data_IF_731302511882
#
_entry.id   IF_731302511882
#
_cell.length_a   1.000
_cell.length_b   1.000
_cell.length_c   1.000
_cell.angle_alpha   90.00
_cell.angle_beta   90.00
_cell.angle_gamma   90.00
#
_symmetry.space_group_name_H-M   'P 1'
#
loop_
_entity.id
_entity.type
_entity.pdbx_description
1 polymer ?
#
# COMPACT_ATOMS: atom_id res chain seq x y z
N UNK A 1 32.38 18.36 -68.69
CA UNK A 1 33.42 17.24 -67.77
C UNK A 1 32.44 17.54 -66.23
N UNK A 2 32.08 16.99 -65.36
CA UNK A 2 31.71 16.85 -64.38
C UNK A 2 32.60 17.30 -63.48
N UNK A 3 31.92 18.31 -62.18
CA UNK A 3 31.97 18.04 -60.81
C UNK A 3 31.31 18.51 -59.76
N UNK A 4 29.57 17.85 -59.33
CA UNK A 4 29.42 17.43 -58.10
C UNK A 4 29.25 18.92 -57.53
N UNK A 5 27.51 19.14 -57.10
CA UNK A 5 27.55 20.03 -56.05
C UNK A 5 27.22 18.93 -54.31
N UNK A 6 27.71 19.77 -53.44
CA UNK A 6 27.97 19.41 -52.13
C UNK A 6 26.55 19.76 -51.63
N UNK A 7 25.76 18.68 -51.51
CA UNK A 7 24.61 19.09 -50.44
C UNK A 7 25.15 19.01 -49.04
N UNK A 8 25.22 19.19 -48.31
CA UNK A 8 25.17 19.72 -47.07
C UNK A 8 24.14 18.76 -46.20
N UNK A 9 24.05 17.50 -45.98
CA UNK A 9 22.96 17.20 -45.22
C UNK A 9 23.57 17.79 -43.64
N UNK A 10 22.21 18.06 -43.12
CA UNK A 10 22.22 18.40 -41.72
C UNK A 10 21.55 17.52 -40.53
N UNK A 11 22.59 16.69 -40.65
CA UNK A 11 21.75 15.46 -39.18
C UNK A 11 21.40 16.00 -38.01
N UNK A 12 20.19 16.26 -38.02
CA UNK A 12 19.73 17.11 -36.45
C UNK A 12 19.95 15.77 -35.91
N UNK A 13 21.06 15.93 -34.67
CA UNK A 13 20.79 14.96 -33.70
C UNK A 13 19.53 15.22 -32.92
N UNK A 14 18.45 14.37 -32.85
CA UNK A 14 17.05 14.59 -31.62
C UNK A 14 17.63 14.15 -30.48
N UNK A 15 18.13 14.87 -29.53
CA UNK A 15 18.16 14.07 -28.26
C UNK A 15 17.04 14.17 -27.73
N UNK A 16 16.47 12.24 -27.94
CA UNK A 16 15.15 12.29 -27.30
C UNK A 16 15.26 12.10 -26.10
N UNK A 17 14.98 13.15 -24.99
CA UNK A 17 15.22 13.57 -23.52
C UNK A 17 13.53 11.89 -23.68
N UNK A 18 14.61 11.37 -23.06
CA UNK A 18 13.55 10.51 -22.29
C UNK A 18 12.73 10.78 -21.21
N UNK A 19 11.27 11.29 -21.81
CA UNK A 19 10.49 11.51 -20.41
C UNK A 19 10.30 9.93 -19.57
N UNK A 20 11.33 9.59 -18.03
CA UNK A 20 10.75 8.77 -17.91
C UNK A 20 9.52 9.23 -17.48
N UNK A 21 8.38 8.26 -16.87
CA UNK A 21 7.13 8.54 -16.60
C UNK A 21 7.15 8.54 -15.12
N UNK A 22 6.55 9.85 -14.38
CA UNK A 22 6.55 10.34 -13.07
C UNK A 22 6.53 8.82 -12.35
N UNK A 23 6.91 8.50 -11.73
CA UNK A 23 6.61 7.20 -10.19
C UNK A 23 5.16 7.86 -9.73
N UNK A 24 4.25 6.76 -9.61
CA UNK A 24 3.44 6.77 -8.46
C UNK A 24 3.33 6.04 -7.50
N UNK A 25 3.48 7.11 -6.46
CA UNK A 25 3.65 6.33 -5.16
C UNK A 25 2.33 6.38 -4.68
N UNK A 26 2.38 5.07 -3.72
CA UNK A 26 0.90 4.78 -3.35
C UNK A 26 1.65 3.76 -1.47
N UNK A 27 0.43 4.23 -0.85
CA UNK A 27 1.03 4.11 0.64
C UNK A 27 0.09 2.92 1.36
N UNK A 28 0.36 2.55 2.27
CA UNK A 28 -0.34 1.36 3.39
C UNK A 28 -2.34 1.89 3.35
N UNK A 29 -2.29 3.50 3.30
CA UNK A 29 -3.80 3.30 3.35
C UNK A 29 -4.26 2.46 5.11
N UNK A 30 -5.26 3.48 5.79
CA UNK A 30 -6.23 3.61 7.01
C UNK A 30 -7.06 2.26 6.56
N UNK A 31 -7.84 1.71 7.61
CA UNK A 31 -8.93 1.08 7.48
C UNK A 31 -10.11 1.17 7.32
N UNK A 32 -9.99 2.50 6.33
CA UNK A 32 -11.24 2.90 5.08
C UNK A 32 -10.72 2.92 4.10
N UNK A 33 -10.08 2.60 3.84
CA UNK A 33 -9.10 2.47 2.72
C UNK A 33 -9.88 0.92 1.98
N UNK A 34 -10.04 0.77 0.50
CA UNK A 34 -10.54 -0.30 0.11
C UNK A 34 -9.35 -1.51 0.02
N UNK A 35 -9.58 -2.23 0.85
CA UNK A 35 -8.80 -3.49 1.46
C UNK A 35 -9.47 -4.57 0.91
N UNK A 36 -8.95 -5.48 -0.40
CA UNK A 36 -9.11 -6.83 -0.53
C UNK A 36 -8.61 -8.02 0.09
N UNK A 37 -8.72 -9.15 0.45
CA UNK A 37 -8.22 -9.94 0.49
C UNK A 37 -8.19 -11.27 0.28
N UNK A 38 -7.19 -11.98 -0.36
CA UNK A 38 -7.21 -13.54 -1.20
C UNK A 38 -6.09 -14.24 -0.21
N UNK A 39 -6.82 -15.80 0.04
CA UNK A 39 -6.33 -16.75 1.05
C UNK A 39 -5.97 -18.08 -0.29
N UNK A 40 -4.12 -17.99 0.18
CA UNK A 40 -4.45 -19.43 -0.84
C UNK A 40 -3.99 -20.92 0.37
N UNK A 41 -4.78 -21.62 0.01
CA UNK A 41 -3.96 -22.91 0.90
C UNK A 41 -3.60 -23.96 0.24
N UNK A 42 -2.45 -24.32 1.32
CA UNK A 42 -1.48 -25.46 0.69
C UNK A 42 -1.57 -26.94 1.49
N UNK A 43 -0.74 -27.97 1.22
CA UNK A 43 -0.72 -29.05 1.93
C UNK A 43 0.60 -28.97 2.59
N UNK A 44 0.91 -28.95 3.61
CA UNK A 44 2.26 -28.66 4.43
C UNK A 44 3.29 -28.65 3.30
N UNK A 45 4.24 -28.40 3.81
CA UNK A 45 5.71 -29.06 3.16
C UNK A 45 6.02 -30.32 2.92
N UNK A 46 5.41 -30.88 4.05
CA UNK A 46 6.39 -32.34 4.56
C UNK A 46 5.77 -33.50 4.16
N UNK A 47 3.76 -32.48 3.54
CA UNK A 47 3.09 -33.54 2.83
C UNK A 47 3.22 -33.14 1.25
N UNK A 48 4.08 -32.68 1.12
CA UNK A 48 4.21 -32.23 -1.00
C UNK A 48 3.97 -30.93 -1.09
N UNK A 49 3.51 -30.10 -0.37
CA UNK A 49 3.12 -28.26 -0.49
C UNK A 49 2.19 -28.23 -1.54
N UNK A 50 1.02 -29.53 -2.26
CA UNK A 50 0.28 -29.17 -3.17
C UNK A 50 -0.66 -28.19 -2.89
N UNK A 51 -0.68 -27.64 -4.15
CA UNK A 51 -2.16 -26.55 -3.55
C UNK A 51 -3.68 -26.80 -3.60
N UNK A 52 -3.94 -26.77 -2.64
CA UNK A 52 -5.37 -26.99 -2.29
C UNK A 52 -6.69 -26.39 -2.85
N UNK A 53 -6.57 -25.15 -2.71
CA UNK A 53 -7.65 -24.05 -2.77
C UNK A 53 -7.34 -22.48 -2.66
N UNK A 54 -7.70 -21.67 -2.87
CA UNK A 54 -7.74 -20.34 -3.16
C UNK A 54 -9.23 -19.52 -3.13
N UNK A 55 -9.12 -18.76 -2.49
CA UNK A 55 -10.44 -17.66 -2.18
C UNK A 55 -10.21 -16.21 -1.82
N UNK A 56 -11.31 -15.53 -1.75
CA UNK A 56 -11.40 -14.01 -1.32
C UNK A 56 -11.62 -14.40 0.09
N UNK A 57 -10.74 -13.97 1.28
CA UNK A 57 -11.48 -13.95 2.14
C UNK A 57 -11.40 -12.25 3.11
N UNK A 58 -12.29 -12.07 4.06
CA UNK A 58 -12.17 -10.88 4.37
C UNK A 58 -11.21 -10.35 5.41
N UNK A 59 -10.53 -9.25 5.74
CA UNK A 59 -9.56 -8.59 6.84
C UNK A 59 -9.42 -9.04 8.02
N UNK A 60 -10.66 -9.71 8.92
CA UNK A 60 -10.57 -10.66 9.83
C UNK A 60 -9.78 -11.89 9.65
N UNK A 61 -10.19 -12.41 8.59
CA UNK A 61 -10.31 -14.19 7.46
C UNK A 61 -9.15 -13.66 7.61
N UNK A 62 -8.29 -13.06 7.35
CA UNK A 62 -6.66 -12.85 6.98
C UNK A 62 -5.53 -12.71 8.28
N UNK A 63 -6.43 -12.44 9.35
CA UNK A 63 -5.67 -12.25 10.88
C UNK A 63 -4.89 -11.19 10.38
N UNK A 64 -5.35 -10.03 9.86
CA UNK A 64 -5.36 -8.48 9.98
C UNK A 64 -6.28 -7.54 11.03
N UNK A 65 -5.68 -6.74 11.43
CA UNK A 65 -6.91 -5.95 12.31
C UNK A 65 -5.83 -4.77 12.99
N UNK A 66 -6.49 -3.48 12.16
CA UNK A 66 -6.63 -2.47 11.85
C UNK A 66 -7.08 -1.35 13.87
N UNK A 67 -6.32 -0.30 14.06
CA UNK A 67 -6.09 -0.26 15.39
C UNK A 67 -5.43 1.43 14.77
N UNK A 68 -7.17 2.52 14.70
CA UNK A 68 -6.77 3.97 13.81
C UNK A 68 -6.79 4.66 14.92
N UNK A 69 -6.50 4.48 16.02
CA UNK A 69 -6.46 5.09 17.26
C UNK A 69 -4.32 5.21 17.84
N UNK A 70 -4.02 4.29 16.51
CA UNK A 70 -3.04 4.19 16.89
C UNK A 70 -2.34 3.99 15.77
N UNK A 71 -2.82 4.42 14.72
CA UNK A 71 -2.22 4.42 13.38
C UNK A 71 -1.79 3.37 12.71
N UNK A 72 -2.32 1.92 13.20
CA UNK A 72 -1.74 0.70 12.69
C UNK A 72 -2.24 -0.24 12.11
N UNK A 73 -1.96 -1.60 11.28
CA UNK A 73 -2.30 -2.77 11.46
C UNK A 73 -1.37 -3.24 11.67
N UNK A 74 -1.98 -4.55 12.40
CA UNK A 74 -1.61 -5.54 13.43
C UNK A 74 -1.26 -6.76 12.17
N UNK A 75 -0.73 -7.42 11.97
CA UNK A 75 -0.67 -8.71 10.91
C UNK A 75 -0.39 -9.94 11.88
N UNK A 76 -0.74 -10.84 12.15
CA UNK A 76 -1.09 -11.95 12.89
C UNK A 76 -0.92 -13.65 12.46
N UNK A 77 -0.48 -14.37 13.01
CA UNK A 77 -0.09 -15.96 12.33
C UNK A 77 -1.29 -16.35 11.66
N UNK A 78 -1.24 -17.28 10.62
CA UNK A 78 -2.89 -17.33 9.97
C UNK A 78 -3.18 -18.57 10.82
N UNK A 79 -5.20 -17.93 11.39
CA UNK A 79 -5.62 -19.26 12.41
C UNK A 79 -6.86 -19.06 11.48
N UNK A 80 -7.61 -20.20 11.89
CA UNK A 80 -8.94 -20.49 11.67
C UNK A 80 -9.95 -21.13 13.03
N UNK A 81 -10.62 -20.45 13.27
CA UNK A 81 -12.11 -21.16 13.90
C UNK A 81 -12.54 -22.00 13.33
N UNK A 82 -12.01 -23.12 13.45
CA UNK A 82 -12.56 -24.25 12.99
C UNK A 82 -11.79 -25.29 13.24
N UNK A 83 -12.23 -26.51 14.54
CA UNK A 83 -11.17 -27.31 14.39
C UNK A 83 -11.73 -28.56 13.81
N UNK A 84 -11.98 -28.46 12.68
CA UNK A 84 -11.99 -29.45 11.72
C UNK A 84 -10.18 -30.29 11.52
N UNK A 85 -10.41 -31.31 11.21
CA UNK A 85 -8.96 -32.14 11.28
C UNK A 85 -8.45 -31.67 9.34
N UNK A 86 -9.33 -30.92 8.79
CA UNK A 86 -8.57 -30.38 7.44
C UNK A 86 -7.31 -29.36 8.02
N UNK A 87 -7.88 -28.36 9.08
CA UNK A 87 -7.11 -27.83 9.33
C UNK A 87 -6.02 -27.91 10.57
N UNK A 88 -6.52 -28.52 11.26
CA UNK A 88 -5.30 -29.27 12.60
C UNK A 88 -5.55 -30.79 12.52
N UNK A 89 -4.16 -31.20 12.91
CA UNK A 89 -3.91 -32.46 13.40
C UNK A 89 -3.78 -33.00 15.06
N UNK A 90 -5.26 -33.57 15.32
CA UNK A 90 -5.40 -34.30 14.96
C UNK A 90 -7.27 -33.68 15.18
N UNK A 91 -7.04 -33.10 15.60
CA UNK A 91 -8.45 -31.31 15.60
C UNK A 91 -8.08 -30.36 16.25
N UNK A 92 -8.84 -29.12 15.78
CA UNK A 92 -8.54 -27.97 16.88
C UNK A 92 -8.79 -27.93 18.13
N UNK A 93 -7.26 -28.02 18.80
CA UNK A 93 -8.05 -27.57 20.39
C UNK A 93 -6.67 -27.11 20.80
N UNK A 94 -6.33 -26.43 22.01
CA UNK A 94 -5.25 -25.82 22.21
C UNK A 94 -3.91 -26.52 22.54
N UNK A 95 -3.10 -26.63 21.61
CA UNK A 95 -1.58 -27.51 21.48
C UNK A 95 -1.72 -28.22 20.49
N UNK A 96 -2.73 -27.73 19.57
CA UNK A 96 -2.55 -28.40 18.01
C UNK A 96 -1.94 -28.19 17.63
N UNK A 97 -1.57 -29.20 16.08
CA UNK A 97 -0.60 -28.14 15.32
C UNK A 97 -1.36 -28.11 13.94
N UNK A 98 -0.72 -27.07 13.12
CA UNK A 98 -1.50 -27.02 11.74
C UNK A 98 -1.63 -28.44 11.15
N UNK A 99 -2.50 -28.05 10.31
CA UNK A 99 -2.08 -28.94 8.65
C UNK A 99 -2.39 -28.79 7.55
N UNK A 100 -2.57 -27.16 7.56
CA UNK A 100 -2.28 -26.50 5.90
C UNK A 100 -1.57 -25.39 6.02
N UNK A 101 -0.65 -25.22 5.24
CA UNK A 101 0.40 -23.85 4.90
C UNK A 101 -0.50 -22.89 4.81
N UNK A 102 -1.10 -21.94 4.55
CA UNK A 102 -1.61 -20.51 4.63
C UNK A 102 -0.85 -19.10 4.10
N UNK A 103 -1.23 -18.64 2.91
CA UNK A 103 -0.98 -17.73 2.24
C UNK A 103 -1.89 -17.13 2.03
N UNK A 104 -1.74 -15.86 3.38
CA UNK A 104 -2.65 -14.75 3.15
C UNK A 104 -2.09 -13.56 2.90
N UNK A 105 -3.17 -12.60 2.03
CA UNK A 105 -2.33 -11.77 1.48
C UNK A 105 -3.82 -10.86 1.37
N UNK A 106 -3.27 -9.58 2.09
CA UNK A 106 -4.32 -8.23 2.33
C UNK A 106 -3.25 -7.20 1.69
N UNK A 107 -4.06 -6.81 0.48
CA UNK A 107 -4.10 -5.67 -0.62
C UNK A 107 -5.16 -4.82 -1.34
N UNK A 108 -4.26 -3.70 -1.48
CA UNK A 108 -5.07 -3.03 -2.30
C UNK A 108 -5.35 -3.39 -4.02
N UNK A 109 -5.92 -3.05 -4.48
CA UNK A 109 -6.26 -3.24 -6.02
C UNK A 109 -6.43 -2.09 -6.78
N UNK A 110 -5.72 -1.82 -7.92
CA UNK A 110 -6.24 -0.58 -9.26
C UNK A 110 -6.45 -1.52 -10.62
N UNK A 111 -7.82 -1.38 -11.03
CA UNK A 111 -7.99 -1.36 -12.21
C UNK A 111 -8.69 -1.37 -13.41
N UNK A 112 -8.02 0.08 -13.43
CA UNK A 112 -9.30 1.40 -13.66
C UNK A 112 -7.90 1.63 -15.03
N UNK A 113 -6.76 1.53 -15.05
CA UNK A 113 -5.73 1.70 -15.95
C UNK A 113 -4.91 2.97 -15.68
N UNK A 114 -5.27 3.43 -14.56
CA UNK A 114 -4.34 4.64 -13.67
C UNK A 114 -2.95 4.02 -13.79
N UNK A 115 -2.74 3.07 -13.64
CA UNK A 115 -1.35 2.62 -13.15
C UNK A 115 -0.56 2.26 -14.19
N UNK A 116 -1.09 1.93 -15.62
CA UNK A 116 -0.60 1.34 -16.44
C UNK A 116 0.63 2.07 -17.38
N UNK A 117 1.73 0.88 -17.33
CA UNK A 117 2.99 1.65 -17.92
C UNK A 117 3.53 2.45 -17.29
N UNK A 118 3.65 2.75 -15.99
CA UNK A 118 4.33 4.02 -15.05
C UNK A 118 5.35 2.64 -13.68
N UNK A 119 6.14 3.36 -13.27
CA UNK A 119 6.66 2.87 -11.67
C UNK A 119 5.76 3.12 -11.05
N UNK A 120 5.59 1.95 -10.15
CA UNK A 120 4.85 2.32 -8.88
C UNK A 120 5.37 1.56 -8.00
N UNK A 121 5.76 3.04 -7.04
CA UNK A 121 6.26 2.69 -5.64
C UNK A 121 5.42 2.34 -4.50
N UNK A 122 5.15 1.67 -3.63
CA UNK A 122 4.76 1.46 -2.42
C UNK A 122 6.05 1.57 -1.27
N UNK A 123 5.26 2.34 -0.45
CA UNK A 123 6.52 3.08 0.68
C UNK A 123 5.62 2.91 1.87
N UNK A 124 6.52 2.75 3.08
CA UNK A 124 5.59 3.00 4.40
C UNK A 124 6.55 2.40 5.54
N UNK A 125 6.09 2.20 6.94
CA UNK A 125 6.88 2.24 7.87
C UNK A 125 6.36 0.67 8.80
N UNK A 126 7.46 -0.29 8.83
CA UNK A 126 6.88 -1.12 9.79
C UNK A 126 7.59 -0.82 10.51
N UNK A 127 6.73 -0.77 11.95
CA UNK A 127 6.96 -1.05 13.41
C UNK A 127 7.85 -1.83 13.82
N UNK A 128 7.69 -3.28 13.97
CA UNK A 128 7.83 -4.29 14.30
C UNK A 128 7.45 -5.29 13.28
N UNK A 129 8.14 -6.53 13.32
CA UNK A 129 7.52 -7.99 13.30
C UNK A 129 8.71 -8.80 14.27
N UNK A 130 8.14 -9.44 14.75
CA UNK A 130 8.20 -10.37 15.78
C UNK A 130 7.88 -12.24 15.12
N UNK A 131 7.07 -12.37 13.87
CA UNK A 131 7.06 -13.82 13.81
C UNK A 131 7.95 -14.35 14.20
N UNK A 132 8.12 -15.62 14.77
CA UNK A 132 8.82 -16.83 14.36
C UNK A 132 9.37 -17.26 13.28
N UNK A 133 10.32 -18.42 13.12
CA UNK A 133 10.46 -18.79 11.46
C UNK A 133 9.62 -19.63 11.13
N UNK A 134 8.62 -19.77 11.47
CA UNK A 134 7.36 -21.04 11.21
C UNK A 134 6.85 -20.01 10.00
N UNK A 135 6.93 -18.32 10.75
CA UNK A 135 5.52 -17.56 9.83
C UNK A 135 6.82 -16.53 9.15
N UNK A 136 6.38 -16.29 7.43
CA UNK A 136 7.53 -15.10 6.49
C UNK A 136 6.24 -14.38 6.33
N UNK A 137 7.09 -12.62 6.84
CA UNK A 137 5.56 -11.72 6.15
C UNK A 137 6.55 -11.42 5.21
N UNK A 138 6.15 -10.72 4.27
CA UNK A 138 6.29 -10.10 3.33
C UNK A 138 5.74 -8.64 2.99
N UNK A 139 6.22 -7.94 2.00
CA UNK A 139 5.73 -6.65 1.30
C UNK A 139 5.78 -6.69 -0.29
N UNK A 140 4.80 -6.74 -0.80
CA UNK A 140 4.49 -7.02 -2.67
C UNK A 140 4.11 -5.93 -3.57
N UNK A 141 4.63 -5.90 -4.35
CA UNK A 141 3.59 -5.24 -5.78
C UNK A 141 3.86 -6.34 -6.36
N UNK A 142 2.31 -6.75 -7.28
CA UNK A 142 1.80 -7.32 -8.06
C UNK A 142 1.10 -6.67 -9.36
N UNK A 143 1.68 -7.34 -10.35
CA UNK A 143 0.69 -6.39 -12.14
C UNK A 143 0.23 -7.73 -12.51
N UNK A 144 -1.30 -8.26 -12.30
CA UNK A 144 -1.68 -8.98 -12.87
C UNK A 144 -2.27 -8.91 -14.74
N UNK A 145 -1.90 -10.33 -15.03
CA UNK A 145 -2.45 -10.04 -16.44
C UNK A 145 -4.06 -9.62 -16.42
N UNK A 146 -5.00 -9.55 -17.40
CA UNK A 146 -6.56 -9.36 -16.88
C UNK A 146 -6.94 -10.13 -16.72
N UNK A 147 -6.71 -11.49 -16.52
CA UNK A 147 -7.45 -12.83 -16.73
C UNK A 147 -7.28 -13.64 -15.09
N UNK A 148 -5.77 -13.18 -14.36
CA UNK A 148 -4.67 -13.35 -13.41
C UNK A 148 -4.11 -14.63 -13.58
N UNK A 149 -4.05 -14.82 -15.10
CA UNK A 149 -3.06 -16.15 -15.01
C UNK A 149 -1.81 -16.41 -15.21
N UNK A 150 -1.23 -14.39 -14.78
CA UNK A 150 0.31 -14.37 -14.73
C UNK A 150 0.40 -13.03 -13.85
N UNK A 151 1.33 -13.00 -13.63
CA UNK A 151 1.62 -11.97 -13.00
C UNK A 151 3.33 -11.22 -13.02
N UNK A 152 3.72 -10.01 -13.41
CA UNK A 152 4.93 -9.20 -12.81
C UNK A 152 5.20 -8.91 -10.88
N UNK A 153 6.32 -8.96 -10.35
CA UNK A 153 6.29 -8.88 -9.03
C UNK A 153 7.88 -8.52 -8.43
N UNK A 154 7.35 -7.88 -7.38
CA UNK A 154 8.24 -6.82 -6.22
C UNK A 154 7.91 -7.21 -5.24
N UNK A 155 9.06 -7.90 -4.84
CA UNK A 155 8.98 -8.44 -3.32
C UNK A 155 9.90 -8.32 -2.30
N UNK A 156 9.95 -7.62 -1.19
CA UNK A 156 10.89 -7.68 -0.26
C UNK A 156 10.17 -8.09 1.42
N UNK A 157 11.29 -8.59 2.04
CA UNK A 157 11.09 -8.96 3.65
C UNK A 157 10.35 -7.83 4.38
N UNK A 158 9.56 -8.52 5.72
CA UNK A 158 8.47 -7.52 6.06
C UNK A 158 9.84 -6.90 7.33
N UNK A 159 10.77 -6.07 7.18
CA UNK A 159 11.92 -5.63 8.40
C UNK A 159 11.67 -4.33 8.90
N UNK A 160 11.31 -4.30 10.08
CA UNK A 160 11.26 -3.29 11.01
C UNK A 160 12.35 -1.96 10.19
N UNK A 161 11.29 -0.97 9.89
CA UNK A 161 11.83 0.56 9.42
C UNK A 161 11.47 0.69 8.27
N UNK A 162 11.25 2.04 7.49
CA UNK A 162 10.66 2.35 6.14
C UNK A 162 11.62 1.28 4.95
N UNK A 163 10.06 0.98 4.21
CA UNK A 163 10.21 0.76 3.29
C UNK A 163 10.38 1.28 2.29
N UNK A 164 10.90 0.98 1.02
CA UNK A 164 10.25 1.81 -0.98
C UNK A 164 10.59 0.49 -1.78
N UNK A 165 9.54 0.33 -2.06
CA UNK A 165 9.35 -0.96 -2.99
C UNK A 165 8.54 -0.67 -4.09
N UNK A 166 9.58 -0.62 -5.81
CA UNK A 166 9.11 -0.19 -7.03
C UNK A 166 9.17 -1.22 -7.83
N UNK A 167 7.81 -1.25 -8.71
CA UNK A 167 7.42 -2.43 -9.98
C UNK A 167 7.33 -1.57 -11.13
N UNK A 168 7.66 -1.90 -12.09
CA UNK A 168 7.49 -1.36 -13.51
C UNK A 168 6.29 -2.27 -13.87
N UNK A 169 5.61 -1.35 -14.47
CA UNK A 169 3.76 -1.72 -14.76
C UNK A 169 3.89 -1.96 -16.39
N UNK A 170 3.40 -3.60 -16.60
CA UNK A 170 3.00 -3.24 -18.22
C UNK A 170 1.87 -2.29 -18.96
N UNK A 171 2.21 -2.00 -19.72
CA UNK A 171 1.25 -0.79 -20.51
C UNK A 171 0.03 -1.10 -21.67
N UNK A 172 -0.53 -2.08 -20.51
CA UNK A 172 -1.50 -2.46 -20.74
C UNK A 172 -2.87 -1.99 -19.29
N UNK A 173 -3.89 -1.37 -19.69
CA UNK A 173 -5.18 -0.65 -18.82
C UNK A 173 -5.60 -1.73 -18.65
N UNK A 174 -5.93 -2.61 -18.71
CA UNK A 174 -6.71 -3.73 -18.47
C UNK A 174 -6.04 -4.61 -17.71
N UNK A 175 -5.30 -4.70 -16.83
CA UNK A 175 -4.40 -5.24 -16.01
C UNK A 175 -4.78 -4.32 -14.57
N UNK A 176 -4.68 -5.50 -13.74
CA UNK A 176 -4.56 -5.58 -12.15
C UNK A 176 -3.22 -5.23 -11.06
N UNK A 177 -2.78 -4.14 -11.02
CA UNK A 177 -2.02 -3.78 -9.95
C UNK A 177 -2.25 -3.59 -8.50
N UNK A 178 -1.51 -4.98 -7.94
CA UNK A 178 -1.99 -4.95 -6.53
C UNK A 178 -0.92 -4.40 -5.76
N UNK A 179 -0.85 -4.28 -4.17
CA UNK A 179 0.57 -3.80 -3.17
C UNK A 179 -0.82 -4.30 -2.19
N UNK A 180 0.79 -4.49 -1.34
CA UNK A 180 0.24 -4.74 0.52
C UNK A 180 1.55 -5.86 0.72
N UNK A 181 0.49 -6.61 2.02
CA UNK A 181 1.13 -7.76 2.85
C UNK A 181 1.02 -9.08 2.45
N UNK A 182 1.95 -9.89 2.64
CA UNK A 182 1.80 -11.23 2.72
C UNK A 182 1.93 -11.97 3.91
N UNK A 183 1.44 -12.89 4.72
CA UNK A 183 2.35 -13.92 5.83
C UNK A 183 2.02 -14.79 5.36
N UNK A 184 2.69 -15.77 5.18
CA UNK A 184 2.73 -17.36 4.94
C UNK A 184 3.66 -18.05 6.08
N UNK A 185 2.28 -19.11 6.50
CA UNK A 185 2.99 -19.80 7.57
C UNK A 185 2.02 -21.49 7.83
N UNK A 186 2.01 -22.46 8.56
CA UNK A 186 1.12 -22.72 8.54
C UNK A 186 0.30 -22.48 9.42
N UNK A 187 -1.04 -23.01 9.67
CA UNK A 187 -2.40 -22.88 10.80
C UNK A 187 -2.10 -22.86 12.44
N UNK A 188 -2.25 -22.15 12.98
CA UNK A 188 -2.33 -22.17 13.93
C UNK A 188 -3.73 -22.24 14.69
N UNK A 189 -3.47 -22.82 15.78
CA UNK A 189 -4.93 -22.39 16.80
C UNK A 189 -5.45 -21.73 17.41
N UNK A 190 -6.47 -20.92 17.57
CA UNK A 190 -6.99 -19.44 17.53
C UNK A 190 -6.20 -18.90 19.07
N UNK A 191 -6.12 -19.62 20.08
CA UNK A 191 -5.83 -19.82 21.12
C UNK A 191 -4.08 -19.09 21.76
N UNK A 192 -3.68 -20.31 20.01
CA UNK A 192 -1.85 -20.35 20.41
C UNK A 192 -1.33 -19.87 19.44
N UNK A 193 -1.99 -18.27 19.15
CA UNK A 193 -1.05 -17.55 17.93
C UNK A 193 0.10 -16.87 18.72
N UNK A 194 -0.32 -16.60 20.03
CA UNK A 194 0.60 -15.74 21.04
C UNK A 194 2.18 -16.03 20.68
N UNK A 195 2.86 -16.80 20.62
CA UNK A 195 4.02 -17.67 20.96
C UNK A 195 4.89 -17.71 19.59
N UNK A 196 3.70 -17.29 18.57
CA UNK A 196 4.34 -16.80 17.08
C UNK A 196 4.84 -15.59 16.56
N UNK A 197 4.37 -14.87 17.37
CA UNK A 197 4.43 -13.43 17.27
C UNK A 197 3.36 -12.68 16.46
N UNK A 198 4.25 -11.38 16.08
CA UNK A 198 3.24 -10.54 15.48
C UNK A 198 4.15 -9.55 14.18
N UNK A 199 3.51 -8.97 12.98
CA UNK A 199 4.15 -7.91 12.50
C UNK A 199 3.23 -6.33 12.66
N UNK A 200 3.78 -5.30 12.94
CA UNK A 200 3.10 -4.25 13.76
C UNK A 200 3.43 -3.48 12.43
N UNK A 201 2.34 -3.10 11.22
CA UNK A 201 2.91 -2.07 9.74
C UNK A 201 2.51 -0.39 10.87
N UNK A 202 3.11 0.70 10.37
CA UNK A 202 2.07 2.03 10.68
C UNK A 202 1.07 1.88 9.29
N UNK A 203 -0.45 2.03 9.77
CA UNK A 203 -1.36 2.61 8.45
C UNK A 203 -0.87 4.27 8.64
N UNK A 204 -0.48 4.61 7.31
CA UNK A 204 -0.68 6.16 7.03
C UNK A 204 -2.40 6.42 7.57
N UNK A 205 -2.32 6.36 9.40
CA UNK A 205 -4.07 7.04 9.37
C UNK A 205 -3.26 8.18 9.90
N UNK A 206 -4.19 9.71 9.97
CA UNK A 206 -4.18 11.15 9.76
C UNK A 206 -3.44 11.05 10.74
N UNK A 207 -1.65 11.35 10.50
CA UNK A 207 -1.40 12.90 11.28
C UNK A 207 -2.90 14.00 10.40
N UNK A 208 -3.08 14.50 11.30
CA UNK A 208 -3.44 16.00 10.35
C UNK A 208 -2.16 16.58 9.74
N UNK A 209 -2.21 16.00 8.72
CA UNK A 209 -0.74 16.25 7.63
C UNK A 209 -1.41 17.69 7.61
N UNK A 210 -0.68 18.67 8.17
CA UNK A 210 -0.99 20.07 7.94
C UNK A 210 -0.98 20.25 6.27
N UNK A 211 -2.07 20.65 6.00
CA UNK A 211 -2.03 20.72 4.00
C UNK A 211 -2.69 19.55 3.40
N UNK A 212 -3.00 18.02 4.16
CA UNK A 212 -3.81 16.97 3.57
C UNK A 212 -5.26 17.57 3.79
N UNK A 213 -5.75 18.57 3.07
CA UNK A 213 -6.99 19.03 2.86
C UNK A 213 -8.59 18.49 2.64
N UNK A 214 -8.38 17.61 1.61
CA UNK A 214 -8.85 16.23 1.17
C UNK A 214 -9.10 14.90 1.93
N UNK A 215 -7.91 14.81 2.62
CA UNK A 215 -8.02 13.53 3.49
C UNK A 215 -7.44 11.80 2.74
N UNK A 216 -6.87 12.05 1.49
CA UNK A 216 -6.30 11.28 0.48
C UNK A 216 -4.81 10.77 1.67
N UNK A 217 -4.15 11.42 2.14
CA UNK A 217 -3.17 10.77 2.43
C UNK A 217 -1.56 11.58 2.02
N UNK A 218 -2.38 12.43 0.98
CA UNK A 218 -1.16 13.17 0.17
C UNK A 218 -1.09 15.18 0.24
N UNK A 219 -0.63 15.64 0.47
CA UNK A 219 -0.41 17.49 0.20
C UNK A 219 0.01 17.45 -1.11
N UNK A 220 -0.90 17.62 -1.58
CA UNK A 220 -0.66 17.66 -3.23
C UNK A 220 -1.27 18.70 -4.19
N UNK A 221 -1.72 18.99 -5.54
CA UNK A 221 -2.07 20.17 -6.07
C UNK A 221 -3.49 19.99 -6.09
N UNK A 222 -4.69 19.06 -5.77
CA UNK A 222 -5.81 19.26 -4.94
C UNK A 222 -5.88 19.30 -3.89
N UNK A 223 -4.82 19.55 -2.90
CA UNK A 223 -4.97 20.04 -1.50
C UNK A 223 -4.56 21.41 -2.10
N UNK A 224 -4.13 21.85 -2.61
CA UNK A 224 -3.16 23.20 -2.90
C UNK A 224 -4.88 23.85 -3.21
N UNK A 225 -5.58 23.27 -4.19
CA UNK A 225 -7.08 23.88 -4.91
C UNK A 225 -7.51 24.33 -3.34
N UNK A 226 -7.43 23.69 -2.71
CA UNK A 226 -9.00 23.56 -1.12
C UNK A 226 -7.98 24.30 -0.50
N UNK A 227 -6.79 24.67 -0.43
CA UNK A 227 -6.19 25.69 0.79
C UNK A 227 -6.63 27.18 -0.12
N UNK A 228 -6.63 27.51 -1.46
CA UNK A 228 -6.62 28.18 -2.73
C UNK A 228 -7.83 29.12 -1.99
N UNK A 229 -8.87 27.68 -1.84
CA UNK A 229 -10.30 28.64 -1.94
C UNK A 229 -10.58 29.24 -0.26
N UNK A 230 -10.00 28.03 0.60
CA UNK A 230 -10.02 29.11 1.88
C UNK A 230 -9.15 30.01 2.51
N UNK A 231 -7.67 30.38 1.42
CA UNK A 231 -7.35 31.52 1.56
C UNK A 231 -7.64 32.58 0.93
N UNK A 232 -8.59 32.49 -0.42
CA UNK A 232 -9.58 33.97 -0.88
C UNK A 232 -10.52 34.25 -0.10
N UNK A 233 -11.18 33.50 0.96
CA UNK A 233 -11.98 33.85 1.85
C UNK A 233 -11.36 34.32 3.62
N UNK A 234 -9.96 34.41 3.62
CA UNK A 234 -9.42 34.91 4.34
C UNK A 234 -9.90 34.55 6.02
N UNK A 235 -11.08 35.10 6.44
CA UNK A 235 -11.51 34.96 8.00
C UNK A 235 -12.29 33.95 7.62
N UNK A 236 -12.04 33.05 9.48
CA UNK A 236 -12.45 31.92 9.25
C UNK A 236 -14.25 31.48 9.97
N UNK A 237 -14.47 33.17 10.42
CA UNK A 237 -15.64 33.32 10.12
C UNK A 237 -16.55 33.28 9.52
N UNK A 238 -15.91 33.73 7.82
CA UNK A 238 -16.98 33.66 7.05
C UNK A 238 -18.29 32.69 6.64
N UNK A 239 -19.21 32.75 6.72
CA UNK A 239 -20.43 31.52 6.45
C UNK A 239 -19.69 30.96 5.00
N UNK A 240 -19.07 31.30 4.20
CA UNK A 240 -18.42 30.40 3.21
C UNK A 240 -16.66 29.74 3.18
N UNK A 241 -16.86 29.82 4.45
CA UNK A 241 -15.55 28.92 4.79
C UNK A 241 -15.93 27.91 5.26
N UNK A 242 -15.12 26.64 5.01
CA UNK A 242 -15.10 25.89 4.96
C UNK A 242 -15.59 25.20 6.94
N UNK A 243 -16.67 24.75 7.27
CA UNK A 243 -16.40 24.26 8.61
C UNK A 243 -15.51 23.80 9.20
N UNK A 244 -15.41 24.67 10.74
CA UNK A 244 -13.49 23.91 11.15
C UNK A 244 -12.21 24.59 10.97
N UNK A 245 -12.58 25.69 9.99
CA UNK A 245 -11.13 26.33 9.09
C UNK A 245 -9.99 25.51 9.07
N UNK A 246 -10.68 24.17 8.47
CA UNK A 246 -9.54 23.10 8.24
C UNK A 246 -7.78 23.99 7.67
N UNK A 247 -7.75 24.89 7.11
CA UNK A 247 -6.79 25.03 6.28
C UNK A 247 -5.58 26.83 7.33
N UNK A 248 -6.76 26.74 8.29
CA UNK A 248 -6.14 27.75 9.57
C UNK A 248 -4.92 26.69 10.16
N UNK A 249 -3.83 26.93 9.96
CA UNK A 249 -2.81 25.47 10.34
C UNK A 249 -2.03 26.75 11.76
N UNK A 250 -2.19 27.69 11.63
CA UNK A 250 -1.09 28.41 12.84
C UNK A 250 -2.30 27.97 14.28
N UNK A 251 -3.82 28.02 14.11
CA UNK A 251 -5.22 28.50 15.08
C UNK A 251 -5.29 30.31 15.14
N UNK A 252 -4.80 30.85 14.09
CA UNK A 252 -5.18 32.43 14.26
C UNK A 252 -6.20 33.20 14.33
N UNK A 253 -7.32 32.31 13.39
CA UNK A 253 -8.75 32.46 12.87
C UNK A 253 -8.82 32.72 11.47
N UNK A 254 -7.60 33.11 11.03
CA UNK A 254 -7.15 33.77 9.92
C UNK A 254 -6.25 32.29 8.61
N UNK A 255 -6.42 32.62 7.49
CA UNK A 255 -6.22 31.54 6.41
C UNK A 255 -5.42 32.89 5.49
N UNK A 256 -4.30 32.80 6.13
CA UNK A 256 -3.11 33.69 5.24
C UNK A 256 -1.77 33.34 4.66
N UNK A 257 -0.77 33.99 4.57
CA UNK A 257 0.82 34.05 4.27
C UNK A 257 1.17 33.30 5.29
N UNK A 258 0.69 32.93 6.14
CA UNK A 258 1.52 32.23 8.01
C UNK A 258 1.03 31.07 7.67
N UNK A 259 -0.07 30.70 7.15
CA UNK A 259 -0.34 29.34 7.05
C UNK A 259 0.23 28.87 5.16
N UNK A 260 0.26 29.78 4.74
CA UNK A 260 0.70 29.51 3.37
C UNK A 260 2.25 28.71 3.58
N UNK A 261 3.13 29.19 4.40
CA UNK A 261 4.48 28.85 4.65
C UNK A 261 4.28 27.82 5.40
N UNK A 262 3.15 26.80 6.30
CA UNK A 262 3.07 25.71 6.69
C UNK A 262 2.62 24.90 5.54
N UNK A 263 1.96 25.38 4.67
CA UNK A 263 1.49 24.47 3.74
C UNK A 263 2.44 23.92 2.83
N UNK A 264 3.50 25.12 2.64
CA UNK A 264 4.65 24.67 1.24
C UNK A 264 5.72 24.48 2.43
N UNK A 265 5.67 24.13 3.46
CA UNK A 265 6.54 23.00 4.01
C UNK A 265 6.49 21.29 4.05
N UNK A 266 4.27 21.65 4.64
CA UNK A 266 3.74 19.81 4.25
C UNK A 266 4.18 19.62 2.44
N UNK A 267 4.01 20.25 1.65
CA UNK A 267 3.98 20.13 -0.05
C UNK A 267 5.24 19.78 -0.39
N UNK A 268 6.23 20.51 0.00
CA UNK A 268 7.52 20.08 -0.49
C UNK A 268 8.40 18.68 0.53
N UNK A 269 7.94 18.37 1.50
CA UNK A 269 7.95 16.89 1.73
C UNK A 269 7.35 15.77 1.47
N UNK A 270 6.35 16.09 0.20
CA UNK A 270 5.94 15.25 -0.59
C UNK A 270 5.19 13.86 0.15
N UNK A 271 5.12 13.82 1.41
CA UNK A 271 5.19 12.90 2.21
C UNK A 271 4.62 13.17 4.01
N UNK A 272 3.84 12.84 4.36
CA UNK A 272 3.02 12.90 5.66
C UNK A 272 4.44 12.00 6.88
N UNK A 273 5.10 12.74 7.31
CA UNK A 273 5.90 12.12 8.57
C UNK A 273 5.20 11.09 9.43
#
# INVERSE_FOLDING_TARGET
MNVRSLQMLAMGVVAGAALSAQAVVVSVGDSNANWLGFMNVFELPENGGGYVFGSPWGVDGLRAEFNDGAATVTLFPNSVDDPSPFWYTPMGEPGSVGNKQMDANLYHEVSDGSLSGVPVTFEGTVNSNSFTSSHVAKIFIRDFAPDYSSFNEAVIDLVPGPFSLTLETEPDPARHVQWGFNVNGPCVWITDVGPYGNAVIATGAPATCTGDLNGDGFVDDSDFVLFAAAYNILDCTDPMMPTGCPADFNDDDFVDDSDFVLFVAAYNELICP
#
